data_IF_195509220177
#
_entry.id   IF_195509220177
#
_cell.length_a   1.000
_cell.length_b   1.000
_cell.length_c   1.000
_cell.angle_alpha   90.00
_cell.angle_beta   90.00
_cell.angle_gamma   90.00
#
_symmetry.space_group_name_H-M   'P 1'
#
loop_
_entity.id
_entity.type
_entity.pdbx_description
1 polymer ?
#
# COMPACT_ATOMS: atom_id res chain seq x y z
N UNK A 1 3.82 9.77 6.03
CA UNK A 1 3.61 9.67 7.57
C UNK A 1 3.85 8.05 7.86
N UNK A 2 4.35 8.33 8.70
CA UNK A 2 4.98 7.02 9.18
C UNK A 2 3.83 6.04 9.86
N UNK A 3 3.91 5.16 9.22
CA UNK A 3 2.83 4.23 9.24
C UNK A 3 3.79 3.00 10.55
N UNK A 4 3.21 2.58 11.34
CA UNK A 4 2.95 1.26 12.28
C UNK A 4 1.96 0.25 12.21
N UNK A 5 2.69 -0.86 12.30
CA UNK A 5 1.78 -2.12 12.69
C UNK A 5 2.20 -2.98 13.86
N UNK A 6 0.78 -3.51 14.20
CA UNK A 6 0.67 -4.11 15.37
C UNK A 6 1.11 -5.42 14.32
N UNK A 7 1.70 -6.67 14.99
CA UNK A 7 2.09 -8.02 14.06
C UNK A 7 0.99 -9.03 15.13
N UNK A 8 0.99 -8.67 16.40
CA UNK A 8 -0.04 -9.67 17.19
C UNK A 8 -1.62 -9.26 16.70
N UNK A 9 -2.36 -8.21 16.32
CA UNK A 9 -3.66 -8.46 15.78
C UNK A 9 -4.16 -7.22 14.33
N UNK A 10 -2.98 -6.86 13.81
CA UNK A 10 -2.90 -6.64 12.88
C UNK A 10 -3.74 -5.03 12.47
N UNK A 11 -3.50 -4.21 13.64
CA UNK A 11 -3.88 -3.25 13.82
C UNK A 11 -2.73 -2.23 12.87
N UNK A 12 -3.09 -1.08 12.18
CA UNK A 12 -2.49 -0.36 11.27
C UNK A 12 -2.41 1.39 12.03
N UNK A 13 -1.74 2.11 12.67
CA UNK A 13 -1.17 3.35 13.02
C UNK A 13 -0.80 4.12 12.61
N UNK A 14 -1.46 5.51 12.34
CA UNK A 14 -0.83 6.78 12.08
C UNK A 14 -0.69 7.42 12.61
N UNK A 15 0.59 7.48 12.85
CA UNK A 15 1.53 8.97 13.23
C UNK A 15 2.39 9.99 12.88
N UNK A 16 2.47 11.20 13.43
CA UNK A 16 3.76 12.17 12.66
C UNK A 16 4.95 12.06 13.22
N UNK A 17 5.03 10.94 14.36
CA UNK A 17 6.45 10.69 14.84
C UNK A 17 7.31 9.83 14.35
N UNK A 18 7.86 9.38 14.35
CA UNK A 18 9.02 7.89 13.91
C UNK A 18 8.77 7.38 15.31
N UNK A 19 9.02 5.91 14.63
CA UNK A 19 9.15 4.72 16.02
C UNK A 19 10.14 5.01 17.05
N UNK A 20 11.43 5.22 16.93
CA UNK A 20 12.17 5.91 17.42
C UNK A 20 12.16 7.38 18.49
N UNK A 21 11.04 7.62 18.01
CA UNK A 21 10.72 9.45 18.89
C UNK A 21 9.68 8.88 19.69
N UNK A 22 8.96 8.20 20.00
CA UNK A 22 8.14 7.23 20.68
C UNK A 22 8.57 6.43 22.11
N UNK A 23 8.03 6.85 23.06
CA UNK A 23 8.06 6.39 24.42
C UNK A 23 7.51 5.24 24.50
N UNK A 24 8.10 4.25 25.19
CA UNK A 24 7.56 2.58 25.65
C UNK A 24 5.84 2.76 25.75
N UNK A 25 5.42 3.74 26.31
CA UNK A 25 4.01 3.74 26.30
C UNK A 25 3.38 3.49 25.06
N UNK A 26 4.16 4.25 24.14
CA UNK A 26 3.73 4.88 23.16
C UNK A 26 3.83 4.13 21.70
N UNK A 27 4.95 2.97 22.12
CA UNK A 27 4.86 1.95 21.29
C UNK A 27 4.34 0.68 21.29
N UNK A 28 3.05 0.48 22.41
CA UNK A 28 2.10 -0.48 22.78
C UNK A 28 1.05 -0.24 21.35
N UNK A 29 0.48 -1.28 21.22
CA UNK A 29 -0.84 -1.08 20.49
C UNK A 29 -1.81 -0.94 21.59
N UNK A 30 -3.30 -0.05 21.23
CA UNK A 30 -3.91 0.09 22.30
C UNK A 30 -4.95 -0.54 22.28
N UNK A 31 -4.85 -1.90 21.50
CA UNK A 31 -5.65 -2.73 21.47
C UNK A 31 -5.01 -4.17 21.98
N UNK A 32 -4.33 -4.39 22.11
CA UNK A 32 -3.50 -5.59 22.63
C UNK A 32 -2.40 -5.37 23.21
N UNK A 33 -1.84 -4.26 23.62
CA UNK A 33 -0.17 -4.32 24.64
C UNK A 33 1.03 -4.29 23.79
N UNK A 34 1.19 -5.56 22.73
CA UNK A 34 1.89 -5.60 21.94
C UNK A 34 2.70 -4.76 21.63
N UNK A 35 3.92 -4.80 21.15
CA UNK A 35 4.77 -3.82 20.51
C UNK A 35 4.55 -3.19 18.91
N UNK A 36 4.65 -2.02 18.23
CA UNK A 36 4.44 -1.74 17.00
C UNK A 36 5.77 -1.57 16.69
N UNK A 37 5.50 -2.14 15.73
CA UNK A 37 6.77 -2.00 14.26
C UNK A 37 6.49 -1.19 13.37
N UNK A 38 7.66 -1.13 12.47
CA UNK A 38 7.09 -0.25 11.30
C UNK A 38 6.71 -0.69 10.15
N UNK A 39 5.96 -0.42 9.29
CA UNK A 39 4.89 -1.38 8.52
C UNK A 39 6.40 -1.05 7.02
N UNK A 40 5.94 -2.28 6.94
CA UNK A 40 7.22 -2.82 5.56
C UNK A 40 6.78 -1.98 4.30
N UNK A 41 5.62 -2.32 4.07
CA UNK A 41 4.80 -1.94 2.71
C UNK A 41 5.18 -0.34 2.45
N UNK A 42 5.08 0.66 3.17
CA UNK A 42 4.77 1.96 3.06
C UNK A 42 6.53 1.89 2.29
N UNK A 43 7.92 1.42 2.61
CA UNK A 43 8.91 1.77 2.09
C UNK A 43 9.64 0.85 0.39
N UNK A 44 8.18 -0.23 0.81
CA UNK A 44 8.32 -0.97 -0.46
C UNK A 44 6.91 -0.66 -1.67
N UNK A 45 6.64 0.26 -1.31
CA UNK A 45 5.71 0.97 -2.17
C UNK A 45 6.35 1.81 -3.49
N UNK A 46 7.04 0.77 -4.42
CA UNK A 46 7.41 1.57 -5.58
C UNK A 46 6.63 2.77 -6.00
N UNK A 47 6.88 4.03 -6.19
CA UNK A 47 6.35 4.75 -6.66
C UNK A 47 6.30 4.73 -8.10
N UNK A 48 5.58 4.33 -9.05
CA UNK A 48 5.85 4.14 -10.46
C UNK A 48 5.41 5.66 -10.87
N UNK A 49 6.46 6.59 -11.06
CA UNK A 49 6.64 7.71 -11.54
C UNK A 49 6.57 7.45 -12.99
N UNK A 50 5.83 7.32 -13.75
CA UNK A 50 5.01 6.88 -14.92
C UNK A 50 5.70 7.94 -15.73
N UNK A 51 6.49 7.53 -16.38
CA UNK A 51 7.51 8.57 -17.63
C UNK A 51 6.50 8.98 -18.45
N UNK A 52 5.62 10.47 -18.22
CA UNK A 52 4.84 10.78 -19.59
C UNK A 52 5.90 11.10 -20.69
N UNK A 53 5.19 10.74 -21.71
CA UNK A 53 6.21 10.95 -22.73
C UNK A 53 5.76 12.53 -23.40
N UNK A 54 6.94 13.22 -23.83
CA UNK A 54 6.98 14.35 -24.49
C UNK A 54 5.64 14.80 -25.34
N UNK A 55 4.69 16.14 -25.17
CA UNK A 55 3.97 15.96 -26.20
C UNK A 55 4.20 16.03 -27.69
N UNK A 56 5.05 15.91 -28.00
CA UNK A 56 6.00 15.97 -29.18
C UNK A 56 6.07 15.01 -29.66
N UNK A 57 5.99 13.81 -28.48
CA UNK A 57 6.21 12.42 -28.80
C UNK A 57 5.24 11.80 -28.13
N UNK A 58 3.82 11.55 -28.31
CA UNK A 58 3.23 11.33 -27.43
C UNK A 58 3.08 9.93 -27.50
N UNK A 59 3.28 8.69 -26.79
CA UNK A 59 3.79 7.27 -27.23
C UNK A 59 2.04 6.71 -27.24
N UNK A 60 2.46 4.79 -27.67
CA UNK A 60 1.10 4.90 -28.72
C UNK A 60 -0.10 4.96 -27.69
N UNK A 61 -1.60 5.24 -28.87
CA UNK A 61 -2.43 5.88 -28.00
C UNK A 61 -3.54 4.86 -26.80
N UNK A 62 -4.27 5.39 -26.32
CA UNK A 62 -4.39 4.56 -24.87
C UNK A 62 -6.10 4.61 -25.41
N UNK A 63 -5.48 2.82 -26.45
CA UNK A 63 -6.53 2.10 -26.68
C UNK A 63 -6.63 1.30 -26.28
N UNK A 64 -7.37 1.39 -24.83
CA UNK A 64 -7.47 0.48 -23.81
C UNK A 64 -7.20 -0.71 -23.36
N UNK A 65 -7.09 -1.04 -21.81
CA UNK A 65 -6.56 -2.13 -21.46
C UNK A 65 -6.23 -3.26 -21.83
N UNK A 66 -5.88 -3.99 -23.00
CA UNK A 66 -5.68 -5.47 -23.08
C UNK A 66 -6.40 -6.80 -22.29
N UNK A 67 -5.89 -6.46 -21.26
CA UNK A 67 -6.98 -7.64 -19.74
C UNK A 67 -8.17 -7.12 -19.49
N UNK A 68 -9.23 -6.44 -19.86
CA UNK A 68 -10.59 -5.96 -19.98
C UNK A 68 -11.14 -6.69 -20.83
N UNK A 69 -10.70 -7.62 -21.87
CA UNK A 69 -11.51 -8.18 -22.64
C UNK A 69 -11.42 -9.44 -22.36
N UNK A 70 -10.69 -10.55 -21.59
CA UNK A 70 -10.37 -11.27 -20.82
C UNK A 70 -10.81 -11.66 -19.60
N UNK A 71 -11.56 -10.31 -18.33
CA UNK A 71 -11.85 -10.98 -17.75
C UNK A 71 -13.56 -10.93 -17.48
N UNK A 72 -13.77 -11.08 -18.58
CA UNK A 72 -15.56 -11.04 -18.76
C UNK A 72 -16.20 -12.18 -19.25
N UNK A 73 -15.15 -12.99 -19.83
CA UNK A 73 -14.94 -14.37 -20.69
C UNK A 73 -15.36 -16.07 -19.30
N UNK A 74 -15.07 -15.84 -18.62
CA UNK A 74 -14.73 -16.59 -17.13
C UNK A 74 -16.20 -16.56 -16.49
N UNK A 75 -17.40 -17.02 -16.57
CA UNK A 75 -18.56 -17.36 -15.87
C UNK A 75 -17.49 -18.12 -14.62
N UNK A 76 -17.31 -17.67 -13.53
CA UNK A 76 -17.12 -18.69 -12.07
C UNK A 76 -18.76 -19.28 -12.37
N UNK A 77 -18.57 -21.35 -12.39
CA UNK A 77 -19.38 -22.16 -12.49
C UNK A 77 -19.50 -21.84 -10.82
N UNK A 78 -21.26 -21.19 -10.70
CA UNK A 78 -21.37 -21.21 -9.58
C UNK A 78 -22.43 -22.54 -9.56
N UNK A 79 -21.82 -23.73 -8.47
CA UNK A 79 -22.87 -24.42 -7.38
C UNK A 79 -21.29 -25.52 -6.99
#
# INVERSE_FOLDING_TARGET
MPRLACWSCGRQIYTVSPLESLFTEERRCPRCGAFLNLERRELERRESNRRQNPPADPGPPVDGERRVGERRKARRRGR
#
